data_IF_864130985790
#
_entry.id   IF_864130985790
#
_cell.length_a   1.000
_cell.length_b   1.000
_cell.length_c   1.000
_cell.angle_alpha   90.00
_cell.angle_beta   90.00
_cell.angle_gamma   90.00
#
_symmetry.space_group_name_H-M   'P 1'
#
loop_
_entity.id
_entity.type
_entity.pdbx_description
1 polymer ?
#
# COMPACT_ATOMS: atom_id res chain seq x y z
N UNK A 1 -25.76 4.75 -31.96
CA UNK A 1 -24.36 4.44 -30.80
C UNK A 1 -22.86 5.38 -30.71
N UNK A 2 -23.43 6.60 -30.45
CA UNK A 2 -22.57 6.93 -30.49
C UNK A 2 -22.18 7.85 -29.05
N UNK A 3 -21.55 7.54 -27.69
CA UNK A 3 -21.17 8.70 -26.48
C UNK A 3 -20.34 8.09 -25.86
N UNK A 4 -19.57 6.00 -25.93
CA UNK A 4 -18.47 6.05 -25.02
C UNK A 4 -17.27 6.57 -25.08
N UNK A 5 -16.69 7.26 -26.73
CA UNK A 5 -15.72 7.34 -27.33
C UNK A 5 -15.59 8.90 -26.63
N UNK A 6 -16.88 9.75 -26.57
CA UNK A 6 -16.49 11.16 -26.01
C UNK A 6 -15.92 11.48 -24.33
N UNK A 7 -16.98 10.30 -23.90
CA UNK A 7 -16.69 10.74 -22.64
C UNK A 7 -14.90 10.16 -22.07
N UNK A 8 -14.60 9.39 -23.16
CA UNK A 8 -13.12 9.14 -22.45
C UNK A 8 -12.04 10.62 -22.81
N UNK A 9 -12.10 10.73 -23.64
CA UNK A 9 -11.37 12.42 -24.50
C UNK A 9 -11.61 13.09 -23.69
N UNK A 10 -12.83 13.26 -22.95
CA UNK A 10 -13.03 14.36 -21.89
C UNK A 10 -12.48 14.30 -20.56
N UNK A 11 -12.18 12.85 -20.49
CA UNK A 11 -11.15 12.98 -19.35
C UNK A 11 -9.64 13.24 -19.41
N UNK A 12 -9.50 12.33 -20.71
CA UNK A 12 -8.09 12.17 -20.94
C UNK A 12 -7.54 14.27 -20.67
N UNK A 13 -8.22 14.63 -21.27
CA UNK A 13 -7.86 16.38 -21.85
C UNK A 13 -8.10 16.87 -19.76
N UNK A 14 -8.94 16.68 -19.54
CA UNK A 14 -8.75 16.89 -17.88
C UNK A 14 -7.39 16.69 -17.52
N UNK A 15 -7.19 15.44 -17.48
CA UNK A 15 -6.09 15.13 -16.14
C UNK A 15 -4.71 15.72 -17.28
N UNK A 16 -4.59 15.62 -18.50
CA UNK A 16 -3.61 16.36 -18.95
C UNK A 16 -3.19 18.26 -18.15
N UNK A 17 -4.60 18.96 -18.27
CA UNK A 17 -4.72 20.31 -17.91
C UNK A 17 -4.30 20.21 -16.45
N UNK A 18 -4.95 19.60 -16.05
CA UNK A 18 -4.50 19.31 -14.09
C UNK A 18 -2.83 18.66 -14.23
N UNK A 19 -2.55 18.13 -14.77
CA UNK A 19 -0.94 17.73 -14.96
C UNK A 19 -0.05 19.17 -15.10
N UNK A 20 -0.07 19.39 -16.22
CA UNK A 20 0.49 20.89 -16.82
C UNK A 20 0.54 21.44 -16.12
N UNK A 21 -0.37 22.54 -14.94
CA UNK A 21 -1.23 23.16 -14.19
C UNK A 21 -0.15 23.16 -12.56
N UNK A 22 -0.57 21.38 -12.29
CA UNK A 22 0.60 21.17 -11.12
C UNK A 22 1.96 20.89 -11.76
N UNK A 23 2.67 20.71 -12.62
CA UNK A 23 4.01 20.87 -13.33
C UNK A 23 4.57 22.02 -13.02
N UNK A 24 3.53 23.04 -13.53
CA UNK A 24 4.54 24.47 -13.48
C UNK A 24 4.18 25.02 -12.11
N UNK A 25 3.33 24.41 -11.41
CA UNK A 25 3.12 25.14 -9.72
C UNK A 25 4.48 24.43 -9.19
N UNK A 26 5.07 23.09 -9.45
CA UNK A 26 5.97 22.53 -8.41
C UNK A 26 7.45 22.79 -8.97
N UNK A 27 7.40 23.11 -10.42
CA UNK A 27 8.96 22.74 -10.89
C UNK A 27 9.19 24.34 -12.00
N UNK A 28 8.00 25.26 -11.83
CA UNK A 28 8.18 25.99 -12.64
C UNK A 28 8.17 26.39 -14.13
N UNK A 29 7.81 27.53 -14.97
CA UNK A 29 7.06 27.59 -15.61
C UNK A 29 9.69 28.02 -17.06
N UNK A 30 9.90 26.74 -17.11
CA UNK A 30 10.86 26.73 -18.11
C UNK A 30 10.88 25.31 -18.89
N UNK A 31 11.76 25.89 -20.08
CA UNK A 31 11.83 24.70 -21.06
C UNK A 31 11.83 23.35 -20.71
N UNK A 32 10.93 22.43 -20.67
CA UNK A 32 11.07 21.09 -20.32
C UNK A 32 10.84 20.45 -18.81
N UNK A 33 9.87 21.66 -18.63
CA UNK A 33 9.30 21.36 -16.82
C UNK A 33 8.36 20.36 -17.26
N UNK A 34 7.50 20.05 -18.36
CA UNK A 34 6.84 18.31 -18.29
C UNK A 34 7.69 17.62 -18.65
N UNK A 35 8.64 17.67 -19.05
CA UNK A 35 9.42 16.62 -19.59
C UNK A 35 10.44 15.99 -18.21
N UNK A 36 10.91 16.91 -17.03
CA UNK A 36 10.91 16.68 -16.21
C UNK A 36 9.87 15.94 -14.85
N UNK A 37 8.80 16.77 -15.39
CA UNK A 37 7.34 16.45 -14.36
C UNK A 37 7.42 15.04 -14.61
N UNK A 38 7.45 14.43 -15.97
CA UNK A 38 6.70 13.07 -16.37
C UNK A 38 8.25 12.17 -15.43
N UNK A 39 9.68 12.75 -15.92
CA UNK A 39 10.69 11.82 -15.35
C UNK A 39 10.25 11.48 -14.12
N UNK A 40 9.95 12.48 -13.13
CA UNK A 40 9.71 12.58 -11.51
C UNK A 40 8.28 11.52 -11.21
N UNK A 41 7.02 12.13 -11.76
CA UNK A 41 6.64 11.30 -11.96
C UNK A 41 6.41 9.74 -12.10
N UNK A 42 6.84 9.18 -13.25
CA UNK A 42 7.35 8.04 -13.64
C UNK A 42 8.38 7.10 -12.31
N UNK A 43 9.53 7.88 -11.79
CA UNK A 43 10.26 7.43 -10.57
C UNK A 43 9.25 7.13 -9.27
N UNK A 44 8.55 8.13 -9.09
CA UNK A 44 7.68 8.07 -8.19
C UNK A 44 6.62 6.84 -7.72
N UNK A 45 6.13 6.53 -9.40
CA UNK A 45 5.01 5.41 -9.48
C UNK A 45 5.88 4.30 -9.67
N UNK A 46 7.16 4.08 -10.08
CA UNK A 46 8.06 2.70 -10.51
C UNK A 46 8.41 2.64 -8.30
N UNK A 47 8.56 3.38 -7.55
CA UNK A 47 8.47 3.72 -6.15
C UNK A 47 7.17 3.03 -5.36
N UNK A 48 6.12 3.46 -5.47
CA UNK A 48 5.06 3.03 -5.53
C UNK A 48 5.00 1.16 -5.47
N UNK A 49 5.17 0.55 -6.76
CA UNK A 49 5.14 0.00 -7.18
C UNK A 49 5.58 -1.17 -6.46
N UNK A 50 6.89 -0.98 -6.33
CA UNK A 50 8.10 -1.70 -5.61
C UNK A 50 7.59 -1.59 -4.27
N UNK A 51 7.17 -0.93 -3.42
CA UNK A 51 6.87 -0.88 -2.03
C UNK A 51 5.31 -1.36 -2.26
N UNK A 52 4.68 -1.36 -3.01
CA UNK A 52 3.62 -2.18 -2.96
C UNK A 52 3.63 -3.91 -3.59
N UNK A 53 4.89 -3.84 -3.90
CA UNK A 53 5.24 -5.71 -4.26
C UNK A 53 5.13 -6.01 -3.11
N UNK A 54 6.70 -5.08 -2.46
CA UNK A 54 7.16 -6.09 -0.67
C UNK A 54 6.68 -5.83 0.19
N UNK A 55 5.57 -5.16 0.59
CA UNK A 55 4.72 -5.13 1.31
C UNK A 55 3.66 -6.43 1.27
N UNK A 56 3.29 -6.49 0.14
CA UNK A 56 2.25 -7.93 -0.71
C UNK A 56 3.39 -9.10 0.08
N UNK A 57 4.47 -9.44 -0.74
CA UNK A 57 5.15 -10.03 -0.28
C UNK A 57 5.76 -10.36 1.14
N UNK A 58 5.52 -10.06 2.10
CA UNK A 58 5.85 -8.97 3.93
C UNK A 58 4.75 -9.68 4.13
N UNK A 59 3.58 -8.90 3.56
CA UNK A 59 1.54 -10.06 3.89
C UNK A 59 1.64 -11.78 3.64
N UNK A 60 2.23 -11.59 2.57
CA UNK A 60 2.09 -13.61 2.23
C UNK A 60 3.12 -14.18 3.22
N UNK A 61 4.51 -13.87 3.58
CA UNK A 61 5.34 -14.08 4.32
C UNK A 61 4.10 -14.63 5.80
N UNK A 62 4.01 -13.15 6.30
CA UNK A 62 2.78 -13.46 7.81
C UNK A 62 2.18 -14.59 7.30
N UNK A 63 1.16 -14.48 6.68
CA UNK A 63 -0.20 -15.23 5.99
C UNK A 63 0.33 -16.92 6.13
N UNK A 64 1.39 -17.03 5.44
CA UNK A 64 2.35 -18.30 5.61
C UNK A 64 3.25 -19.05 6.86
N UNK A 65 3.70 -18.10 7.33
CA UNK A 65 4.53 -18.03 8.63
C UNK A 65 3.90 -17.50 9.65
N UNK A 66 2.39 -17.00 10.05
CA UNK A 66 1.94 -16.38 10.96
C UNK A 66 0.28 -16.78 10.76
N UNK A 67 0.71 -18.23 11.52
CA UNK A 67 -0.35 -18.85 12.59
C UNK A 67 0.15 -18.12 13.68
N UNK A 68 -0.39 -17.17 13.67
CA UNK A 68 -0.45 -16.82 15.31
C UNK A 68 -1.43 -17.36 16.04
N UNK A 69 -1.18 -18.00 17.39
CA UNK A 69 -1.42 -18.77 17.88
C UNK A 69 -3.03 -18.77 17.98
N UNK A 70 -3.15 -20.22 17.23
CA UNK A 70 -4.56 -20.17 17.72
C UNK A 70 -4.73 -19.98 19.29
N UNK A 71 -6.27 -19.27 19.03
CA UNK A 71 -6.92 -18.52 20.64
C UNK A 71 -6.32 -19.91 21.68
N UNK A 72 -5.67 -19.82 22.55
CA UNK A 72 -5.38 -21.08 23.14
C UNK A 72 -5.80 -21.18 24.17
N UNK A 73 -6.65 -19.96 24.64
CA UNK A 73 -7.04 -19.44 25.65
C UNK A 73 -8.52 -18.65 25.22
N UNK A 74 -9.72 -19.37 25.64
CA UNK A 74 -10.85 -18.41 25.37
C UNK A 74 -11.13 -16.99 26.01
N UNK A 75 -10.91 -17.48 27.71
CA UNK A 75 -10.89 -16.33 28.46
C UNK A 75 -9.32 -16.26 29.45
N UNK A 76 -9.09 -14.99 29.77
CA UNK A 76 -7.77 -14.82 30.86
C UNK A 76 -7.69 -15.27 32.27
N UNK A 77 -8.48 -16.40 32.52
CA UNK A 77 -8.72 -16.90 33.34
C UNK A 77 -7.65 -18.59 33.32
N UNK A 78 -8.33 -18.50 31.89
CA UNK A 78 -7.84 -20.19 31.45
C UNK A 78 -6.16 -20.04 31.40
N UNK A 79 -5.48 -18.77 30.86
CA UNK A 79 -4.13 -18.56 31.02
C UNK A 79 -3.35 -18.55 32.56
N UNK A 80 -4.27 -18.22 33.37
CA UNK A 80 -3.45 -18.88 34.82
C UNK A 80 -3.74 -20.17 35.10
N UNK A 81 -4.93 -20.71 34.91
CA UNK A 81 -4.77 -22.23 35.54
C UNK A 81 -3.47 -23.05 35.26
N UNK A 82 -3.05 -22.75 33.84
CA UNK A 82 -2.20 -23.77 33.77
C UNK A 82 -0.50 -23.09 34.69
N UNK A 83 -0.55 -21.76 34.72
CA UNK A 83 0.87 -21.56 35.76
C UNK A 83 0.54 -22.02 37.29
N UNK A 84 -0.62 -22.78 37.78
CA UNK A 84 -0.59 -22.97 38.94
C UNK A 84 -0.89 -24.72 38.87
N UNK A 85 -0.49 -25.51 37.99
CA UNK A 85 -0.24 -26.84 38.21
C UNK A 85 0.88 -27.33 37.66
N UNK A 86 1.83 -26.28 37.49
CA UNK A 86 3.39 -26.89 37.26
C UNK A 86 4.38 -26.63 38.32
N UNK A 87 3.97 -25.99 39.72
CA UNK A 87 4.40 -26.00 41.19
C UNK A 87 4.36 -27.27 41.81
N UNK A 88 3.58 -28.07 41.71
CA UNK A 88 3.46 -29.16 42.35
C UNK A 88 4.13 -30.50 41.72
N UNK A 89 4.77 -30.36 40.68
CA UNK A 89 5.96 -31.79 40.65
C UNK A 89 7.50 -31.56 41.28
N UNK A 90 7.46 -31.13 42.72
CA UNK A 90 9.02 -31.52 43.02
C UNK A 90 8.72 -32.09 44.41
N UNK A 91 8.48 -33.12 44.32
CA UNK A 91 8.68 -34.42 45.63
C UNK A 91 8.51 -36.01 45.38
#
# INVERSE_FOLDING_TARGET
MINRRNEQENKEGNQERRFRSTARRVIGERKGDLDEAATDAMKLRIHVKTQEAIATDALELIRKTYRFGEKRYSSRKDLYLRSNTRSFRCR
#
